data_IF_383335732347
#
_entry.id   IF_383335732347
#
_cell.length_a   1.000
_cell.length_b   1.000
_cell.length_c   1.000
_cell.angle_alpha   90.00
_cell.angle_beta   90.00
_cell.angle_gamma   90.00
#
_symmetry.space_group_name_H-M   'P 1'
#
loop_
_entity.id
_entity.type
_entity.pdbx_description
1 polymer ?
#
# COMPACT_ATOMS: atom_id res chain seq x y z
N UNK A 1 37.75 38.52 16.66
CA UNK A 1 38.07 37.50 17.76
C UNK A 1 36.64 36.67 17.89
N UNK A 2 37.06 36.16 17.58
CA UNK A 2 35.74 34.66 17.48
C UNK A 2 35.73 33.99 19.20
N UNK A 3 34.19 34.00 19.24
CA UNK A 3 33.95 33.53 20.89
C UNK A 3 34.34 32.10 21.02
N UNK A 4 34.99 31.88 22.52
CA UNK A 4 35.33 30.61 22.88
C UNK A 4 34.18 29.97 22.58
N UNK A 5 34.47 28.26 22.89
CA UNK A 5 33.62 27.30 22.53
C UNK A 5 33.10 27.01 24.51
N UNK A 6 33.76 27.63 25.31
CA UNK A 6 33.38 27.82 26.64
C UNK A 6 32.26 28.62 27.35
N UNK A 7 31.68 29.58 26.34
CA UNK A 7 30.59 30.61 26.49
C UNK A 7 28.98 29.91 26.03
N UNK A 8 28.86 28.71 25.71
CA UNK A 8 27.40 28.62 25.23
C UNK A 8 27.06 27.25 26.28
N UNK A 9 27.79 26.71 27.05
CA UNK A 9 27.14 25.70 28.36
C UNK A 9 26.17 26.29 29.67
N UNK A 10 26.07 27.72 30.06
CA UNK A 10 25.18 28.02 30.95
C UNK A 10 24.10 28.59 30.09
N UNK A 11 23.48 28.28 29.41
CA UNK A 11 22.24 28.73 28.90
C UNK A 11 21.09 27.19 28.43
N UNK A 12 21.58 26.17 28.63
CA UNK A 12 21.18 24.93 28.72
C UNK A 12 21.14 23.85 29.47
N UNK A 13 20.91 24.79 31.15
CA UNK A 13 20.64 23.79 32.16
C UNK A 13 19.00 23.31 32.46
N UNK A 14 18.88 21.98 31.70
CA UNK A 14 17.87 21.56 32.00
C UNK A 14 17.96 21.16 33.59
N UNK A 15 16.54 21.39 34.45
CA UNK A 15 16.38 21.24 35.55
C UNK A 15 16.10 19.88 35.39
N UNK A 16 16.71 18.86 35.86
CA UNK A 16 15.94 17.42 36.12
C UNK A 16 15.42 17.24 37.40
N UNK A 17 14.40 16.93 38.02
CA UNK A 17 13.81 16.67 38.71
C UNK A 17 14.19 15.16 39.53
N UNK A 18 15.02 15.03 40.34
CA UNK A 18 14.63 13.44 40.29
C UNK A 18 13.47 13.10 40.98
N UNK A 19 13.02 11.86 40.34
CA UNK A 19 12.01 10.96 40.26
C UNK A 19 11.87 9.84 41.49
N UNK A 20 11.42 9.93 42.61
CA UNK A 20 11.62 8.91 43.99
C UNK A 20 10.98 7.93 42.84
N UNK A 21 12.01 6.41 43.05
CA UNK A 21 11.36 5.45 42.69
C UNK A 21 10.29 4.41 43.92
N UNK A 22 9.70 4.61 43.67
CA UNK A 22 8.82 3.91 44.49
C UNK A 22 7.90 3.19 43.42
N UNK A 23 7.71 1.55 43.31
CA UNK A 23 6.69 0.93 43.02
C UNK A 23 7.14 -0.24 42.84
N UNK A 24 5.91 -0.89 44.37
CA UNK A 24 5.87 -1.88 44.70
C UNK A 24 5.28 -3.37 43.31
N UNK A 25 5.79 -4.43 43.79
CA UNK A 25 5.80 -5.76 43.25
C UNK A 25 5.07 -5.54 41.83
N UNK A 26 6.20 -6.20 41.05
CA UNK A 26 5.99 -6.44 39.36
C UNK A 26 4.22 -6.57 38.90
N UNK A 27 3.66 -5.73 38.64
CA UNK A 27 2.35 -6.26 37.84
C UNK A 27 3.16 -5.71 36.41
N UNK A 28 3.07 -6.10 35.12
CA UNK A 28 3.24 -5.34 34.15
C UNK A 28 2.15 -4.43 33.36
N UNK A 29 3.05 -3.07 33.92
CA UNK A 29 2.18 -1.91 33.45
C UNK A 29 1.54 -2.22 31.86
N UNK A 30 0.11 -2.78 31.85
CA UNK A 30 -0.63 -3.29 30.84
C UNK A 30 -0.96 -1.35 30.40
N UNK A 31 -0.81 -1.17 28.48
CA UNK A 31 -1.22 -0.04 28.02
C UNK A 31 -3.00 -0.18 28.21
N UNK A 32 -3.68 0.96 28.67
CA UNK A 32 -4.74 0.64 28.42
C UNK A 32 -5.69 2.04 27.37
N UNK A 33 -5.75 1.59 26.74
CA UNK A 33 -6.10 2.83 25.29
C UNK A 33 -6.57 4.37 26.11
N UNK A 34 -6.44 4.95 25.94
CA UNK A 34 -5.49 6.23 26.75
C UNK A 34 -7.11 6.80 26.23
N UNK A 35 -7.84 7.76 26.67
CA UNK A 35 -9.34 8.57 26.10
C UNK A 35 -8.62 9.18 24.97
N UNK A 36 -8.09 9.65 23.81
CA UNK A 36 -7.56 9.84 22.53
C UNK A 36 -7.63 8.87 21.54
N UNK A 37 -6.38 7.47 22.07
CA UNK A 37 -7.09 6.73 21.39
C UNK A 37 -8.62 6.14 21.57
N UNK A 38 -9.22 6.03 22.37
CA UNK A 38 -10.84 5.54 22.11
C UNK A 38 -11.41 6.57 21.19
N UNK A 39 -11.41 7.55 21.78
CA UNK A 39 -11.83 8.84 20.82
C UNK A 39 -11.86 8.67 19.23
N UNK A 40 -10.10 8.29 19.19
CA UNK A 40 -9.61 8.31 17.73
C UNK A 40 -10.19 7.14 16.79
N UNK A 41 -10.49 5.99 17.68
CA UNK A 41 -11.04 4.79 16.96
C UNK A 41 -12.47 4.93 16.88
N UNK A 42 -13.11 5.41 17.94
CA UNK A 42 -15.01 6.14 17.60
C UNK A 42 -14.97 7.04 16.18
N UNK A 43 -14.23 7.69 16.33
CA UNK A 43 -14.13 8.66 14.81
C UNK A 43 -14.16 8.02 13.93
N UNK A 44 -13.19 6.99 14.21
CA UNK A 44 -12.65 6.08 12.78
C UNK A 44 -13.66 5.29 11.99
N UNK A 45 -14.50 4.99 13.12
CA UNK A 45 -16.00 3.97 13.12
C UNK A 45 -17.05 4.89 12.32
N UNK A 46 -16.74 6.26 12.42
CA UNK A 46 -18.38 6.71 11.90
C UNK A 46 -17.23 7.44 10.39
N UNK A 47 -16.17 7.45 10.04
CA UNK A 47 -15.39 8.09 8.75
C UNK A 47 -15.46 7.33 7.72
N UNK A 48 -16.96 7.25 7.02
CA UNK A 48 -16.91 6.95 5.46
C UNK A 48 -16.29 7.17 4.31
N UNK A 49 -14.97 8.29 4.62
CA UNK A 49 -14.26 8.86 3.31
C UNK A 49 -13.66 8.07 2.68
N UNK A 50 -13.21 7.28 3.59
CA UNK A 50 -11.67 6.46 3.22
C UNK A 50 -11.37 5.31 4.24
N UNK A 51 -10.95 4.29 4.22
CA UNK A 51 -10.00 3.31 5.14
C UNK A 51 -8.89 3.63 4.80
N UNK A 52 -8.01 5.18 5.00
CA UNK A 52 -6.98 5.36 5.32
C UNK A 52 -6.91 6.37 7.05
N UNK A 53 -8.40 6.12 6.88
CA UNK A 53 -8.67 7.28 8.32
C UNK A 53 -8.56 6.12 9.23
N UNK A 54 -8.17 4.40 9.23
CA UNK A 54 -8.29 3.56 10.48
C UNK A 54 -6.99 4.25 11.54
N UNK A 55 -7.24 4.15 12.12
CA UNK A 55 -6.16 4.25 13.76
C UNK A 55 -5.68 3.26 14.13
N UNK A 56 -4.70 2.80 14.48
CA UNK A 56 -4.01 1.76 15.45
C UNK A 56 -5.02 1.07 16.63
N UNK A 57 -4.95 -0.02 16.71
CA UNK A 57 -6.18 -0.87 17.78
C UNK A 57 -4.87 -0.73 19.24
N UNK A 58 -6.20 -1.40 20.31
CA UNK A 58 -5.37 -1.10 21.09
C UNK A 58 -4.07 -3.13 21.15
N UNK A 59 -4.47 -3.76 20.37
CA UNK A 59 -3.41 -5.42 20.01
C UNK A 59 -2.50 -4.79 19.25
N UNK A 60 -1.90 -3.53 18.38
CA UNK A 60 -1.29 -2.84 17.67
C UNK A 60 -0.27 -2.12 18.92
N UNK A 61 -1.15 -1.23 19.54
CA UNK A 61 0.07 -0.79 21.15
C UNK A 61 0.57 -1.39 21.63
N UNK A 62 -0.03 -2.92 21.97
CA UNK A 62 0.30 -3.50 22.70
C UNK A 62 -0.07 -5.28 22.56
N UNK A 63 0.71 -6.13 23.48
CA UNK A 63 0.70 -7.23 23.44
C UNK A 63 -0.74 -7.83 24.40
N UNK A 64 -1.50 -7.67 24.45
CA UNK A 64 -2.37 -8.62 25.35
C UNK A 64 -2.04 -9.74 25.98
N UNK A 65 -1.63 -9.86 27.02
CA UNK A 65 -1.28 -11.12 27.81
C UNK A 65 -1.83 -13.17 27.23
N UNK A 66 -2.83 -12.76 26.23
CA UNK A 66 -3.30 -14.00 26.14
C UNK A 66 -3.45 -14.34 24.37
N UNK A 67 -3.08 -13.30 24.11
CA UNK A 67 -3.82 -13.34 22.14
C UNK A 67 -2.63 -13.63 21.14
N UNK A 68 -1.28 -13.55 21.76
CA UNK A 68 -0.22 -13.48 19.92
C UNK A 68 0.86 -13.47 21.00
N UNK A 69 1.59 -14.90 20.45
CA UNK A 69 3.04 -15.16 20.35
C UNK A 69 3.98 -14.20 19.92
N UNK A 70 5.28 -13.94 20.95
CA UNK A 70 6.29 -12.90 20.98
C UNK A 70 7.14 -12.68 19.73
N UNK A 71 6.24 -13.56 18.65
CA UNK A 71 7.18 -12.96 17.07
C UNK A 71 5.38 -12.16 16.30
N UNK A 72 4.42 -11.56 17.35
CA UNK A 72 3.72 -11.00 16.82
C UNK A 72 3.95 -9.19 17.11
N UNK A 73 4.21 -8.68 16.36
CA UNK A 73 4.68 -7.49 16.63
C UNK A 73 3.51 -6.40 17.25
N UNK A 74 3.99 -5.25 18.22
CA UNK A 74 3.54 -4.55 19.12
C UNK A 74 4.26 -3.39 19.01
N UNK A 75 3.54 -2.40 19.07
CA UNK A 75 4.36 -0.72 18.94
C UNK A 75 5.08 -1.05 20.27
N UNK A 76 5.01 -1.41 21.32
CA UNK A 76 5.61 -1.14 22.64
C UNK A 76 6.62 -2.50 22.97
N UNK A 77 6.57 -3.08 21.95
CA UNK A 77 7.31 -4.55 21.82
C UNK A 77 8.34 -4.76 20.68
N UNK A 78 8.41 -3.40 20.02
CA UNK A 78 9.16 -3.52 18.73
C UNK A 78 10.39 -3.17 18.90
N UNK A 79 10.95 -4.03 18.02
CA UNK A 79 12.81 -3.32 17.66
C UNK A 79 12.77 -1.96 17.52
N UNK A 80 13.96 -1.30 17.80
CA UNK A 80 14.46 0.27 17.72
C UNK A 80 15.88 -0.17 17.10
N UNK A 81 15.81 -0.84 16.25
CA UNK A 81 17.45 -1.11 15.22
C UNK A 81 17.55 -0.14 13.98
N UNK A 82 18.36 0.19 14.00
CA UNK A 82 18.89 1.11 12.90
C UNK A 82 18.55 0.48 11.73
N UNK A 83 17.84 0.27 10.65
CA UNK A 83 17.25 -0.38 9.23
C UNK A 83 18.30 -0.26 8.23
N UNK A 84 19.11 0.86 8.19
CA UNK A 84 19.97 0.95 7.65
C UNK A 84 21.95 0.85 8.09
N UNK A 85 22.11 0.74 9.02
CA UNK A 85 23.33 0.57 9.46
C UNK A 85 23.71 -0.56 10.27
N UNK A 86 22.55 -1.01 10.56
CA UNK A 86 22.74 -2.66 11.58
C UNK A 86 23.37 -3.77 10.69
N UNK A 87 23.84 -4.64 10.62
CA UNK A 87 24.30 -5.52 9.77
C UNK A 87 22.92 -6.41 9.56
N UNK A 88 22.26 -6.47 9.96
CA UNK A 88 21.13 -7.61 10.03
C UNK A 88 19.76 -6.44 9.34
N UNK A 89 19.90 -5.30 9.46
CA UNK A 89 18.48 -4.39 9.64
C UNK A 89 17.54 -4.81 10.77
N UNK A 90 16.50 -3.80 10.85
CA UNK A 90 15.77 -4.18 12.15
C UNK A 90 14.96 -4.93 12.12
N UNK A 91 14.63 -5.70 13.35
CA UNK A 91 14.16 -7.26 13.32
C UNK A 91 12.46 -7.49 13.26
N UNK A 92 11.66 -6.02 13.71
CA UNK A 92 10.57 -6.13 12.95
C UNK A 92 10.08 -5.50 11.67
N UNK A 93 10.61 -4.91 10.94
CA UNK A 93 10.82 -4.42 9.51
C UNK A 93 11.15 -6.49 8.92
N UNK A 94 12.17 -6.87 9.28
CA UNK A 94 12.40 -8.16 8.86
C UNK A 94 11.41 -8.87 9.38
N UNK A 95 11.01 -9.07 10.45
CA UNK A 95 9.43 -9.94 10.15
C UNK A 95 8.30 -9.92 9.76
N UNK A 96 7.96 -8.55 9.48
CA UNK A 96 6.95 -8.06 8.35
C UNK A 96 6.71 -8.20 7.34
N UNK A 97 8.46 -7.97 6.79
CA UNK A 97 8.43 -8.88 5.15
C UNK A 97 8.52 -9.93 4.90
N UNK A 98 9.57 -10.81 6.05
CA UNK A 98 9.12 -12.44 5.91
C UNK A 98 7.61 -12.35 5.77
N UNK A 99 6.80 -12.46 6.41
CA UNK A 99 5.39 -13.00 6.62
C UNK A 99 4.62 -12.62 5.39
N UNK A 100 5.28 -11.58 4.40
CA UNK A 100 4.32 -11.08 3.48
C UNK A 100 5.11 -11.63 2.11
N UNK A 101 6.18 -12.14 2.20
CA UNK A 101 7.22 -13.08 2.10
C UNK A 101 6.08 -14.58 1.39
N UNK A 102 5.96 -15.11 3.07
CA UNK A 102 5.20 -15.80 2.56
C UNK A 102 3.65 -16.18 2.56
N UNK A 103 3.36 -14.95 2.84
CA UNK A 103 1.57 -14.95 1.97
C UNK A 103 1.56 -14.73 0.44
N UNK A 104 2.53 -14.23 -0.50
CA UNK A 104 2.62 -13.80 -1.22
C UNK A 104 3.37 -14.82 -2.50
N UNK A 105 4.41 -15.73 -1.80
CA UNK A 105 5.31 -16.75 -2.58
C UNK A 105 6.27 -15.69 -3.11
N UNK A 106 6.55 -14.16 -3.05
CA UNK A 106 7.46 -13.80 -3.11
C UNK A 106 8.94 -13.92 -2.76
N UNK A 107 10.10 -13.89 -3.38
CA UNK A 107 11.15 -13.68 -2.95
C UNK A 107 12.13 -12.98 -1.61
N UNK A 108 11.43 -11.58 -2.31
CA UNK A 108 12.11 -10.88 -0.99
C UNK A 108 11.07 -9.60 -1.09
N UNK A 109 11.14 -8.84 0.04
CA UNK A 109 10.10 -7.74 0.26
C UNK A 109 11.31 -6.18 0.75
N UNK A 110 10.52 -5.36 0.24
CA UNK A 110 11.01 -3.96 1.27
C UNK A 110 9.93 -3.33 1.44
N UNK A 111 10.23 -2.92 2.88
CA UNK A 111 9.33 -2.13 3.37
C UNK A 111 9.34 -0.20 3.52
N UNK A 112 8.28 0.33 2.68
CA UNK A 112 8.50 2.04 2.50
C UNK A 112 7.63 2.53 3.20
N UNK A 113 7.83 3.42 3.12
CA UNK A 113 6.88 4.61 3.82
C UNK A 113 5.55 5.16 3.89
N UNK A 114 5.11 5.08 1.89
CA UNK A 114 3.75 5.19 1.86
C UNK A 114 3.84 4.46 0.39
N UNK A 115 2.63 3.58 -0.16
CA UNK A 115 1.94 3.43 -0.81
C UNK A 115 2.51 4.26 -2.23
N UNK A 116 2.36 5.49 -2.62
CA UNK A 116 3.09 6.37 -3.42
C UNK A 116 4.45 6.06 -3.57
N UNK A 117 5.02 5.47 -2.46
CA UNK A 117 6.96 5.57 -2.59
C UNK A 117 6.83 4.20 -3.03
N UNK A 118 5.98 3.27 -2.59
CA UNK A 118 6.17 1.88 -2.99
C UNK A 118 6.10 1.74 -4.71
N UNK A 119 4.90 2.44 -5.06
CA UNK A 119 4.60 2.49 -6.45
C UNK A 119 5.55 3.09 -7.21
N UNK A 120 6.10 4.43 -7.39
CA UNK A 120 7.13 4.44 -7.55
C UNK A 120 8.54 4.33 -7.86
N UNK A 121 9.01 3.25 -6.51
CA UNK A 121 10.20 2.90 -6.39
C UNK A 121 10.18 1.15 -7.52
N UNK A 122 8.48 1.11 -7.28
CA UNK A 122 8.63 -0.04 -8.48
C UNK A 122 8.62 0.13 -9.70
N UNK A 123 7.82 1.26 -10.28
CA UNK A 123 8.28 1.52 -11.66
C UNK A 123 9.44 2.18 -12.01
N UNK A 124 10.04 2.78 -10.97
CA UNK A 124 11.08 3.00 -11.54
C UNK A 124 12.65 2.36 -11.52
N UNK A 125 12.21 0.78 -10.70
CA UNK A 125 13.27 0.04 -10.91
C UNK A 125 12.77 -0.98 -11.64
N UNK A 126 12.33 -1.51 -12.57
CA UNK A 126 11.79 -1.74 -13.91
C UNK A 126 12.09 -0.73 -15.09
N UNK A 127 11.97 0.54 -14.63
CA UNK A 127 12.43 1.37 -16.14
C UNK A 127 13.96 1.89 -15.89
N UNK A 128 14.65 1.35 -16.64
CA UNK A 128 16.16 1.27 -16.74
C UNK A 128 16.29 2.77 -17.78
N UNK A 129 16.67 2.79 -18.51
CA UNK A 129 16.80 3.90 -19.88
C UNK A 129 15.46 4.19 -20.62
N UNK A 130 15.04 5.80 -21.04
CA UNK A 130 14.46 5.64 -21.93
C UNK A 130 14.64 5.25 -23.30
N UNK A 131 13.54 5.56 -24.13
CA UNK A 131 11.85 5.77 -24.14
C UNK A 131 11.27 4.98 -23.39
N UNK A 132 10.39 5.01 -22.61
CA UNK A 132 9.64 4.23 -22.08
C UNK A 132 7.52 3.94 -21.74
N UNK A 133 6.97 3.35 -22.28
CA UNK A 133 5.37 3.88 -21.59
C UNK A 133 5.17 2.89 -20.80
N UNK A 134 4.45 3.42 -19.74
CA UNK A 134 3.46 2.40 -18.80
C UNK A 134 2.63 2.56 -19.65
N UNK A 135 1.74 0.88 -19.82
CA UNK A 135 0.38 0.73 -20.15
C UNK A 135 -0.41 0.35 -18.66
N UNK A 136 -1.76 1.27 -18.48
CA UNK A 136 -2.15 1.32 -17.29
C UNK A 136 -3.81 1.96 -17.70
N UNK A 137 -4.98 1.22 -16.26
CA UNK A 137 -6.03 1.85 -16.22
C UNK A 137 -6.17 3.10 -16.45
N UNK A 138 -6.82 4.39 -16.39
CA UNK A 138 -7.10 5.35 -16.99
C UNK A 138 -7.46 6.47 -15.72
N UNK A 139 -7.93 5.53 -14.64
CA UNK A 139 -8.26 5.91 -13.49
C UNK A 139 -6.91 5.45 -12.28
N UNK A 140 -6.08 4.42 -12.75
CA UNK A 140 -5.10 3.72 -11.65
C UNK A 140 -4.41 5.13 -10.71
N UNK A 141 -3.86 4.88 -9.83
CA UNK A 141 -3.24 5.03 -8.71
C UNK A 141 -2.32 6.15 -8.80
N UNK A 142 -1.59 5.15 -9.64
CA UNK A 142 -0.02 5.78 -10.08
C UNK A 142 0.05 6.85 -11.11
N UNK A 143 -1.11 7.08 -11.81
CA UNK A 143 -1.63 7.97 -12.52
C UNK A 143 -2.51 9.26 -12.12
N UNK A 144 -3.05 8.88 -11.85
CA UNK A 144 -3.96 9.80 -11.47
C UNK A 144 -3.74 10.80 -9.98
N UNK A 145 -3.21 10.02 -8.98
CA UNK A 145 -3.24 10.09 -7.40
C UNK A 145 -1.68 10.28 -6.83
N UNK A 146 -0.69 10.01 -7.99
CA UNK A 146 0.60 10.39 -6.99
C UNK A 146 1.61 11.63 -8.11
N UNK A 147 0.29 12.62 -8.37
CA UNK A 147 0.77 14.38 -8.78
C UNK A 147 2.18 13.99 -10.13
N UNK A 148 1.72 12.74 -10.91
CA UNK A 148 2.42 13.05 -12.24
C UNK A 148 4.07 12.52 -11.78
N UNK A 149 4.60 11.92 -10.73
CA UNK A 149 5.68 11.31 -10.09
C UNK A 149 6.24 10.41 -11.31
N UNK A 150 5.74 9.80 -12.05
CA UNK A 150 6.02 8.66 -13.29
C UNK A 150 6.91 9.59 -14.61
N UNK A 151 6.35 10.54 -15.07
CA UNK A 151 7.96 10.99 -16.22
C UNK A 151 8.48 11.73 -15.11
N UNK A 152 8.13 12.34 -14.29
CA UNK A 152 9.24 13.18 -13.50
C UNK A 152 10.64 12.33 -12.48
N UNK A 153 10.14 11.47 -12.13
CA UNK A 153 11.16 10.22 -11.07
C UNK A 153 11.42 9.20 -12.37
N UNK A 154 10.62 8.57 -13.18
CA UNK A 154 10.87 7.34 -14.18
C UNK A 154 11.00 7.32 -15.63
N UNK A 155 11.20 8.96 -16.31
CA UNK A 155 10.98 8.69 -17.41
C UNK A 155 10.42 8.42 -18.21
N UNK A 156 9.18 8.03 -17.97
CA UNK A 156 8.26 7.47 -18.62
C UNK A 156 6.94 8.26 -19.31
N UNK A 157 6.52 7.78 -20.19
CA UNK A 157 5.48 8.15 -20.57
C UNK A 157 4.30 7.28 -20.30
N UNK A 158 2.81 7.72 -20.27
CA UNK A 158 1.87 6.36 -19.84
C UNK A 158 1.01 6.52 -21.34
N UNK A 159 0.39 5.48 -21.33
CA UNK A 159 -0.57 5.08 -21.90
C UNK A 159 -2.00 4.33 -21.16
N UNK A 160 -2.91 5.36 -20.80
CA UNK A 160 -4.14 5.57 -19.70
C UNK A 160 -4.88 4.67 -20.66
N UNK A 161 -5.53 3.49 -20.80
CA UNK A 161 -6.49 2.57 -21.26
C UNK A 161 -8.26 3.19 -20.47
N UNK A 162 -9.25 3.04 -21.07
CA UNK A 162 -9.99 3.03 -20.81
C UNK A 162 -10.59 1.52 -20.90
N UNK A 163 -10.97 0.49 -19.74
CA UNK A 163 -11.47 -0.59 -19.75
C UNK A 163 -12.84 -0.95 -20.67
N UNK A 164 -12.77 -2.20 -21.76
CA UNK A 164 -14.05 -1.82 -22.58
C UNK A 164 -15.25 -2.55 -21.82
N UNK A 165 -15.07 -3.36 -20.80
CA UNK A 165 -15.79 -3.75 -19.70
C UNK A 165 -16.24 -2.52 -18.44
N UNK A 166 -15.57 -1.29 -18.77
CA UNK A 166 -16.16 -0.37 -17.22
C UNK A 166 -15.67 -0.60 -16.27
N UNK A 167 -15.15 -2.17 -16.08
CA UNK A 167 -14.62 -2.07 -14.86
C UNK A 167 -13.02 -2.51 -14.19
N UNK A 168 -12.78 -3.10 -15.00
CA UNK A 168 -11.23 -2.96 -15.18
C UNK A 168 -10.14 -3.52 -17.21
N UNK A 169 -9.57 -3.46 -16.75
CA UNK A 169 -8.56 -3.99 -18.12
C UNK A 169 -8.30 -5.51 -18.43
N UNK A 170 -9.10 -5.52 -20.07
CA UNK A 170 -9.06 -7.01 -20.38
C UNK A 170 -8.36 -6.98 -20.93
N UNK A 171 -7.80 -8.40 -21.37
CA UNK A 171 -6.81 -8.65 -22.60
C UNK A 171 -6.85 -8.33 -23.58
N UNK A 172 -7.66 -7.57 -23.80
CA UNK A 172 -8.38 -6.98 -25.64
C UNK A 172 -7.81 -5.55 -25.69
N UNK A 173 -8.14 -5.00 -24.42
CA UNK A 173 -7.91 -3.63 -23.81
C UNK A 173 -6.01 -3.67 -23.86
N UNK A 174 -5.13 -4.40 -23.75
CA UNK A 174 -3.92 -4.46 -23.24
C UNK A 174 -3.28 -4.69 -24.93
N UNK A 175 -3.84 -5.90 -25.53
CA UNK A 175 -3.33 -6.48 -26.59
C UNK A 175 -3.30 -4.95 -27.54
N UNK A 176 -4.37 -4.40 -27.49
CA UNK A 176 -5.22 -3.00 -28.50
C UNK A 176 -3.79 -2.01 -28.13
N UNK A 177 -3.44 -1.95 -26.80
CA UNK A 177 -2.13 -0.33 -26.28
C UNK A 177 -1.26 -0.99 -26.49
N UNK A 178 -0.48 -2.00 -26.49
CA UNK A 178 0.68 -2.07 -26.32
C UNK A 178 1.38 -1.71 -27.32
N UNK A 179 2.77 -1.08 -27.30
CA UNK A 179 3.59 -0.76 -28.36
C UNK A 179 4.81 -1.82 -28.14
N UNK A 180 5.40 -1.61 -29.31
CA UNK A 180 6.08 -2.75 -29.25
C UNK A 180 7.81 -1.92 -29.97
N UNK A 181 8.73 -2.24 -29.34
CA UNK A 181 9.33 -1.67 -29.84
C UNK A 181 10.44 -1.28 -31.57
N UNK A 182 11.34 -0.48 -32.11
CA UNK A 182 11.49 -0.57 -33.41
C UNK A 182 10.65 0.57 -34.08
N UNK A 183 9.92 1.13 -33.72
CA UNK A 183 9.35 2.87 -34.30
C UNK A 183 9.73 3.85 -33.57
N UNK A 184 10.66 4.63 -34.20
CA UNK A 184 11.00 5.67 -33.30
C UNK A 184 9.74 6.95 -32.68
N UNK A 185 8.64 7.00 -33.66
CA UNK A 185 7.53 7.58 -33.17
C UNK A 185 6.90 7.39 -32.10
N UNK A 186 7.15 6.06 -31.29
CA UNK A 186 6.30 5.77 -30.31
C UNK A 186 7.46 5.12 -29.27
N UNK A 187 7.68 5.38 -27.87
CA UNK A 187 7.84 5.14 -26.85
C UNK A 187 7.40 3.86 -26.07
N UNK A 188 8.48 2.66 -26.59
CA UNK A 188 7.88 1.20 -26.26
C UNK A 188 6.70 1.22 -24.83
N UNK A 189 5.92 -0.27 -25.40
CA UNK A 189 5.18 -0.61 -23.38
C UNK A 189 6.34 -1.23 -22.59
N UNK A 190 6.94 -0.80 -21.93
CA UNK A 190 7.69 -1.20 -20.91
C UNK A 190 7.79 -1.79 -19.58
N UNK A 191 6.19 -1.52 -19.00
CA UNK A 191 5.31 -2.13 -17.95
C UNK A 191 3.89 -2.17 -18.48
N UNK A 192 3.54 -2.99 -17.70
CA UNK A 192 2.16 -3.16 -18.10
C UNK A 192 2.05 -2.89 -16.27
N UNK A 193 0.98 -2.16 -16.00
CA UNK A 193 0.87 -1.76 -14.40
C UNK A 193 -0.83 -2.06 -13.96
N UNK A 194 -1.57 -2.53 -13.12
CA UNK A 194 -2.61 -3.25 -12.74
C UNK A 194 -2.72 -3.12 -11.25
N UNK A 195 -4.05 -2.62 -11.62
CA UNK A 195 -4.54 -2.24 -9.67
C UNK A 195 -5.52 -3.21 -9.59
N UNK A 196 -5.13 -3.88 -8.38
CA UNK A 196 -6.21 -4.60 -7.62
C UNK A 196 -6.42 -4.28 -5.99
N UNK A 197 -7.40 -4.02 -5.50
CA UNK A 197 -9.13 -3.68 -6.06
C UNK A 197 -8.18 -2.05 -7.06
N UNK A 198 -9.38 -1.95 -7.59
CA UNK A 198 -9.02 -0.36 -8.29
C UNK A 198 -11.04 0.08 -7.73
N UNK A 199 -10.65 1.04 -7.25
CA UNK A 199 -12.06 1.50 -6.30
C UNK A 199 -12.96 0.66 -6.10
N UNK A 200 -12.21 -0.03 -5.62
CA UNK A 200 -13.31 -0.88 -4.97
C UNK A 200 -13.60 -2.36 -5.34
N UNK A 201 -13.25 -2.23 -7.54
CA UNK A 201 -13.28 -3.35 -8.46
C UNK A 201 -12.32 -4.30 -7.90
N UNK A 202 -12.85 -5.49 -8.31
CA UNK A 202 -12.14 -6.66 -8.66
C UNK A 202 -11.18 -6.80 -9.84
N UNK A 203 -10.02 -6.62 -10.11
CA UNK A 203 -9.08 -7.51 -11.28
C UNK A 203 -9.46 -9.28 -10.97
N UNK A 204 -10.15 -9.67 -11.47
CA UNK A 204 -10.20 -11.46 -11.46
C UNK A 204 -8.78 -12.30 -12.11
N UNK A 205 -8.71 -12.79 -10.85
CA UNK A 205 -7.46 -13.85 -11.16
C UNK A 205 -7.11 -14.60 -12.44
N UNK A 206 -8.16 -14.64 -13.17
CA UNK A 206 -8.49 -15.19 -15.00
C UNK A 206 -7.95 -14.01 -15.67
N UNK A 207 -8.06 -12.97 -15.48
CA UNK A 207 -7.78 -12.48 -16.01
C UNK A 207 -6.41 -11.54 -16.02
N UNK A 208 -5.90 -11.55 -15.12
CA UNK A 208 -4.92 -11.31 -14.10
C UNK A 208 -3.69 -11.93 -14.70
N UNK A 209 -3.70 -13.82 -14.59
CA UNK A 209 -3.36 -14.56 -15.73
C UNK A 209 -2.71 -14.70 -17.21
N UNK A 210 -4.30 -14.29 -18.17
CA UNK A 210 -4.41 -14.10 -19.26
C UNK A 210 -3.67 -12.93 -19.69
N UNK A 211 -3.61 -11.73 -19.13
CA UNK A 211 -3.10 -10.28 -19.22
C UNK A 211 -1.49 -10.59 -18.90
N UNK A 212 -1.13 -11.02 -17.83
CA UNK A 212 0.23 -11.73 -17.43
C UNK A 212 1.15 -12.62 -18.73
N UNK A 213 0.15 -13.61 -19.08
CA UNK A 213 1.23 -14.63 -19.79
C UNK A 213 1.13 -13.65 -21.54
N UNK A 214 0.46 -12.93 -21.98
CA UNK A 214 0.59 -12.40 -23.10
C UNK A 214 1.62 -11.19 -22.74
N UNK A 215 1.64 -10.40 -21.60
CA UNK A 215 2.42 -9.50 -21.48
C UNK A 215 4.13 -9.73 -21.70
N UNK A 216 4.11 -10.75 -20.33
CA UNK A 216 5.30 -11.98 -20.73
C UNK A 216 5.99 -12.17 -22.06
N UNK A 217 5.30 -12.82 -22.78
CA UNK A 217 5.14 -13.31 -24.06
C UNK A 217 5.49 -11.82 -25.46
N UNK A 218 5.43 -10.63 -24.75
CA UNK A 218 4.91 -9.67 -25.67
C UNK A 218 6.62 -9.36 -26.37
N UNK A 219 6.72 -9.46 -27.56
CA UNK A 219 7.97 -9.23 -28.21
C UNK A 219 8.78 -7.94 -27.93
N UNK A 220 9.96 -8.31 -27.54
CA UNK A 220 11.02 -6.66 -27.48
C UNK A 220 12.69 -7.28 -28.26
N UNK A 221 12.91 -5.84 -28.37
CA UNK A 221 14.04 -6.42 -28.94
C UNK A 221 15.22 -6.97 -28.54
N UNK A 222 15.98 -7.72 -29.37
CA UNK A 222 17.35 -8.73 -28.61
C UNK A 222 18.11 -8.12 -27.47
N UNK A 223 18.32 -8.46 -26.55
CA UNK A 223 19.17 -8.15 -25.60
C UNK A 223 17.93 -7.27 -24.45
N UNK A 224 17.14 -6.85 -25.03
CA UNK A 224 15.93 -6.04 -23.65
C UNK A 224 15.34 -7.13 -22.35
N UNK A 225 15.17 -6.75 -21.44
CA UNK A 225 14.25 -7.75 -20.55
C UNK A 225 12.76 -8.07 -21.19
N UNK A 226 11.91 -8.88 -20.76
CA UNK A 226 10.48 -8.73 -20.73
C UNK A 226 9.57 -7.85 -20.50
N UNK A 227 9.01 -6.97 -20.95
CA UNK A 227 8.18 -6.10 -20.41
C UNK A 227 7.54 -6.75 -18.84
N UNK A 228 7.51 -5.98 -17.89
CA UNK A 228 7.09 -6.46 -16.74
C UNK A 228 5.83 -6.11 -16.29
N UNK A 229 5.14 -7.08 -15.42
CA UNK A 229 4.18 -6.81 -14.91
C UNK A 229 4.16 -5.94 -13.07
N UNK A 230 3.46 -5.14 -13.68
CA UNK A 230 3.45 -4.50 -11.77
C UNK A 230 1.79 -4.65 -11.35
N UNK A 231 1.75 -5.01 -9.97
CA UNK A 231 0.45 -4.41 -9.14
C UNK A 231 0.52 -3.54 -8.27
N UNK A 232 -0.07 -2.81 -8.45
CA UNK A 232 -0.88 -1.66 -7.16
C UNK A 232 -1.86 -2.53 -6.80
N UNK A 233 -1.31 -3.39 -5.65
CA UNK A 233 -1.83 -4.13 -4.79
C UNK A 233 -2.11 -3.30 -3.32
N UNK A 234 -2.54 -1.73 -3.75
CA UNK A 234 -2.89 -1.22 -2.04
C UNK A 234 -3.92 -1.61 -1.20
N UNK A 235 -4.81 -2.56 -2.32
CA UNK A 235 -5.82 -3.65 -1.47
C UNK A 235 -6.10 -4.53 -1.83
N UNK A 236 -4.76 -5.15 -2.19
CA UNK A 236 -4.90 -6.46 -2.72
C UNK A 236 -5.71 -7.42 -1.90
N UNK A 237 -5.61 -7.60 -0.45
CA UNK A 237 -6.23 -8.48 0.40
C UNK A 237 -7.80 -8.41 0.21
N UNK A 238 -8.17 -7.09 0.09
CA UNK A 238 -9.66 -6.96 -0.09
C UNK A 238 -10.02 -7.65 -1.99
N UNK A 239 -9.31 -7.53 -2.45
CA UNK A 239 -9.62 -8.15 -3.79
C UNK A 239 -8.98 -9.61 -4.14
N UNK A 240 -8.19 -9.97 -3.36
CA UNK A 240 -8.43 -11.48 -3.54
C UNK A 240 -9.18 -12.20 -2.37
N UNK A 241 -9.44 -12.18 -1.64
CA UNK A 241 -10.40 -12.05 -0.98
C UNK A 241 -12.40 -12.27 -0.89
N UNK A 242 -12.08 -10.93 -1.97
CA UNK A 242 -13.43 -10.61 -2.80
C UNK A 242 -14.34 -11.72 -3.53
N UNK A 243 -12.69 -12.10 -4.46
CA UNK A 243 -12.77 -13.21 -5.26
C UNK A 243 -12.60 -14.76 -4.55
N UNK A 244 -12.20 -14.73 -3.55
CA UNK A 244 -12.15 -15.84 -3.02
C UNK A 244 -11.08 -17.12 -3.17
N UNK A 245 -9.64 -16.24 -3.95
CA UNK A 245 -8.56 -16.63 -4.48
C UNK A 245 -7.55 -16.87 -3.66
N UNK A 246 -6.51 -17.40 -4.03
CA UNK A 246 -4.86 -18.12 -3.73
C UNK A 246 -4.07 -16.32 -3.85
N UNK A 247 -4.01 -16.16 -2.21
CA UNK A 247 -2.93 -15.30 -2.64
C UNK A 247 -1.62 -15.26 -3.62
N UNK A 248 -0.66 -16.35 -3.30
CA UNK A 248 0.30 -16.70 -3.90
C UNK A 248 -0.18 -16.74 -5.76
N UNK A 249 -1.22 -17.81 -5.70
CA UNK A 249 -1.67 -17.45 -7.16
C UNK A 249 -1.92 -16.63 -8.19
N UNK A 250 -2.84 -15.21 -7.14
CA UNK A 250 -2.49 -14.03 -7.85
C UNK A 250 -1.65 -13.41 -8.23
N UNK A 251 -0.41 -13.34 -7.05
CA UNK A 251 0.47 -12.66 -6.65
C UNK A 251 1.41 -13.22 -7.93
N UNK A 252 1.80 -14.43 -8.26
CA UNK A 252 2.12 -15.31 -9.30
C UNK A 252 2.27 -14.18 -10.43
N UNK A 253 1.34 -13.60 -10.84
CA UNK A 253 1.01 -12.83 -12.03
C UNK A 253 1.73 -11.69 -12.20
N UNK A 254 2.46 -11.04 -10.99
CA UNK A 254 3.07 -10.10 -11.52
C UNK A 254 5.22 -9.83 -10.59
N UNK A 255 5.88 -8.88 -11.77
CA UNK A 255 7.03 -9.22 -11.28
C UNK A 255 7.13 -8.16 -10.07
N UNK A 256 6.46 -7.26 -10.11
CA UNK A 256 6.46 -6.48 -8.74
C UNK A 256 5.14 -6.45 -8.12
N UNK A 257 4.76 -6.16 -6.62
CA UNK A 257 3.60 -5.89 -6.04
C UNK A 257 4.03 -4.83 -4.84
N UNK A 258 3.19 -3.53 -5.05
CA UNK A 258 3.05 -2.94 -3.83
C UNK A 258 1.71 -2.84 -2.96
N UNK A 259 1.77 -3.24 -1.50
CA UNK A 259 1.05 -3.29 -0.86
C UNK A 259 0.63 -2.18 -0.01
N UNK A 260 -0.17 -1.91 0.43
CA UNK A 260 -0.03 -0.54 1.19
C UNK A 260 -0.67 -1.38 2.85
N UNK A 261 -0.15 -0.74 3.82
CA UNK A 261 -0.52 -1.48 5.42
C UNK A 261 -1.14 -0.07 5.89
N UNK A 262 -1.67 1.06 5.28
CA UNK A 262 -2.43 1.88 6.34
C UNK A 262 -3.79 2.51 5.67
N UNK A 263 -4.12 1.43 5.21
CA UNK A 263 -5.62 0.97 4.84
C UNK A 263 -6.73 0.45 6.00
N UNK A 264 -7.72 -0.68 4.97
CA UNK A 264 -8.18 -1.18 6.26
C UNK A 264 -7.45 -2.26 6.89
N UNK A 265 -6.10 -2.26 6.61
CA UNK A 265 -5.64 -2.61 7.08
C UNK A 265 -4.96 -2.19 8.97
N UNK A 266 -5.35 -1.23 8.89
CA UNK A 266 -5.10 -0.50 9.74
C UNK A 266 -3.71 0.46 10.65
N UNK A 267 -2.55 -0.59 9.80
CA UNK A 267 -1.17 0.59 10.44
C UNK A 267 -1.51 1.53 10.11
N UNK A 268 -0.67 2.31 10.98
CA UNK A 268 -0.46 3.88 11.32
C UNK A 268 -0.24 4.39 9.73
N UNK A 269 0.89 3.79 9.79
CA UNK A 269 2.27 4.14 8.06
C UNK A 269 2.76 2.97 7.71
N UNK A 270 3.31 3.17 6.35
CA UNK A 270 3.80 2.17 5.45
C UNK A 270 3.26 1.36 4.29
N UNK A 271 4.02 1.00 3.29
CA UNK A 271 3.90 -0.40 2.69
C UNK A 271 5.04 -0.97 2.62
N UNK A 272 4.66 -2.06 1.39
CA UNK A 272 5.70 -3.33 1.59
C UNK A 272 6.19 -3.58 -0.07
N UNK A 273 7.35 -3.16 -0.70
CA UNK A 273 7.67 -3.42 -1.95
C UNK A 273 7.64 -5.13 -2.41
N UNK A 274 7.08 -6.39 -2.85
CA UNK A 274 7.73 -7.15 -3.30
C UNK A 274 7.92 -7.61 -4.37
N UNK A 275 8.91 -8.68 -4.84
CA UNK A 275 9.17 -8.93 -6.06
C UNK A 275 10.26 -10.22 -5.93
N UNK A 276 11.38 -10.64 -6.67
CA UNK A 276 12.63 -11.13 -6.82
C UNK A 276 13.35 -10.25 -6.08
N UNK A 277 14.26 -11.51 -5.92
CA UNK A 277 15.48 -10.73 -5.06
C UNK A 277 16.59 -9.62 -5.19
N UNK A 278 16.37 -9.91 -6.55
CA UNK A 278 17.19 -8.98 -7.84
C UNK A 278 16.90 -7.82 -8.13
N UNK A 279 15.57 -7.78 -8.13
CA UNK A 279 14.27 -6.37 -7.85
C UNK A 279 14.74 -5.43 -6.61
N UNK A 280 14.53 -6.13 -5.54
CA UNK A 280 14.37 -5.92 -3.89
C UNK A 280 15.64 -5.15 -3.88
N UNK A 281 17.09 -5.59 -4.07
CA UNK A 281 18.38 -5.26 -4.26
C UNK A 281 18.47 -3.66 -4.84
N UNK A 282 17.63 -3.89 -6.07
CA UNK A 282 17.79 -2.48 -6.93
C UNK A 282 16.69 -1.67 -6.27
N UNK A 283 15.39 -1.51 -5.48
CA UNK A 283 14.83 -1.03 -5.78
C UNK A 283 15.01 0.17 -3.71
N UNK A 284 16.12 -1.45 -2.77
CA UNK A 284 17.19 0.04 -1.87
C UNK A 284 17.42 1.11 -2.38
N UNK A 285 17.85 0.88 -3.59
CA UNK A 285 18.60 2.08 -3.86
C UNK A 285 17.71 3.43 -4.08
N UNK A 286 16.67 3.04 -4.66
CA UNK A 286 15.34 3.74 -4.99
C UNK A 286 15.08 4.40 -3.82
N UNK A 287 14.88 3.44 -2.96
CA UNK A 287 14.17 3.61 -1.64
C UNK A 287 15.46 4.70 -0.56
N UNK A 288 16.42 4.83 -0.99
CA UNK A 288 17.36 5.54 -0.33
C UNK A 288 17.29 6.76 -0.83
N UNK A 289 17.31 6.86 -2.46
CA UNK A 289 17.34 7.94 -3.27
C UNK A 289 15.95 9.12 -2.73
N UNK A 290 14.99 8.37 -2.91
CA UNK A 290 13.99 8.63 -2.78
C UNK A 290 13.58 9.46 -1.16
N UNK A 291 14.30 9.39 -0.20
CA UNK A 291 14.51 9.37 1.45
C UNK A 291 13.32 8.73 1.88
N UNK A 292 12.95 7.32 1.76
CA UNK A 292 12.41 6.45 2.56
C UNK A 292 13.08 5.50 3.02
N UNK A 293 14.82 6.09 3.35
CA UNK A 293 15.98 4.77 4.14
C UNK A 293 15.80 5.63 5.68
N UNK A 294 14.53 5.54 6.19
CA UNK A 294 14.42 5.40 7.81
C UNK A 294 15.26 5.18 8.62
N UNK A 295 15.45 5.60 10.12
CA UNK A 295 16.39 4.69 10.87
C UNK A 295 15.70 3.68 11.63
N UNK A 296 15.17 3.71 12.64
CA UNK A 296 14.30 3.04 13.32
C UNK A 296 12.69 3.06 13.07
N UNK A 297 12.20 1.94 12.05
CA UNK A 297 11.20 1.96 11.46
C UNK A 297 10.37 0.39 12.01
N UNK A 298 10.73 0.60 13.21
CA UNK A 298 10.42 -1.13 13.68
C UNK A 298 9.08 -0.83 14.34
N UNK A 299 8.93 -0.02 15.19
CA UNK A 299 7.67 0.36 15.69
C UNK A 299 6.24 0.66 14.83
N UNK A 300 6.50 0.71 13.18
CA UNK A 300 5.87 1.30 12.37
C UNK A 300 5.69 -0.19 12.04
N UNK A 301 6.81 -1.07 11.14
CA UNK A 301 6.59 -2.42 11.34
C UNK A 301 5.85 -3.79 12.15
N UNK A 302 6.27 -3.12 13.37
CA UNK A 302 5.07 -4.14 13.96
C UNK A 302 3.80 -3.72 14.44
N UNK A 303 3.40 -2.56 13.90
CA UNK A 303 1.82 -2.22 13.99
C UNK A 303 0.98 -2.78 12.83
N UNK A 304 2.23 -2.65 11.71
CA UNK A 304 1.42 -3.60 10.83
C UNK A 304 1.51 -5.05 10.91
N UNK A 305 2.79 -5.86 11.39
CA UNK A 305 2.58 -7.30 11.89
C UNK A 305 1.46 -7.13 12.42
N UNK A 306 0.72 -6.66 13.55
CA UNK A 306 -0.40 -7.13 14.14
C UNK A 306 -1.59 -6.51 13.38
N UNK A 307 -1.61 -5.81 12.61
CA UNK A 307 -2.49 -5.93 11.53
C UNK A 307 -2.83 -6.48 10.89
N UNK A 308 -1.70 -7.35 9.97
CA UNK A 308 -1.84 -8.23 9.09
C UNK A 308 -2.48 -9.75 10.12
N UNK A 309 -2.77 -9.96 11.13
CA UNK A 309 -3.30 -11.00 11.94
C UNK A 309 -4.89 -10.37 12.58
N UNK A 310 -4.78 -9.30 12.54
CA UNK A 310 -6.20 -9.04 13.52
C UNK A 310 -7.16 -8.80 12.10
N UNK A 311 -6.99 -7.55 11.25
CA UNK A 311 -7.46 -6.89 10.40
C UNK A 311 -8.17 -7.85 9.17
N UNK A 312 -6.72 -9.08 8.56
CA UNK A 312 -7.42 -9.35 7.41
C UNK A 312 -8.42 -10.41 7.46
N UNK A 313 -8.65 -11.04 8.67
CA UNK A 313 -10.01 -11.62 9.06
C UNK A 313 -10.74 -11.43 9.18
N UNK A 314 -11.07 -9.89 9.45
CA UNK A 314 -12.49 -9.20 9.22
C UNK A 314 -12.50 -8.86 7.76
N UNK A 315 -11.75 -8.32 6.98
CA UNK A 315 -12.45 -8.59 5.40
C UNK A 315 -13.80 -9.08 5.07
N UNK A 316 -13.74 -10.31 4.99
CA UNK A 316 -15.32 -10.58 4.82
C UNK A 316 -16.29 -9.91 4.87
N UNK A 317 -16.41 -9.90 6.94
CA UNK A 317 -17.42 -9.10 7.24
C UNK A 317 -17.17 -7.90 6.68
N UNK A 318 -16.47 -6.96 6.87
CA UNK A 318 -15.76 -5.33 6.04
C UNK A 318 -17.01 -5.78 4.60
N UNK A 319 -17.02 -6.70 3.72
CA UNK A 319 -17.32 -6.80 2.16
C UNK A 319 -18.66 -6.76 2.37
N UNK A 320 -19.39 -7.86 3.13
CA UNK A 320 -20.68 -8.12 3.65
C UNK A 320 -21.62 -6.89 4.37
N UNK A 321 -20.89 -6.45 5.15
CA UNK A 321 -21.81 -5.15 5.63
C UNK A 321 -21.63 -4.03 4.54
N UNK A 322 -20.58 -3.91 3.72
CA UNK A 322 -20.49 -2.62 2.45
C UNK A 322 -21.65 -3.36 1.23
N UNK A 323 -21.87 -4.29 1.18
CA UNK A 323 -23.31 -5.08 0.08
C UNK A 323 -24.10 -4.76 0.79
N UNK A 324 -24.57 -5.03 2.39
CA UNK A 324 -25.70 -4.62 2.78
C UNK A 324 -25.78 -3.37 2.77
N UNK A 325 -25.03 -2.06 2.99
CA UNK A 325 -25.28 -1.32 3.30
C UNK A 325 -25.73 -0.24 1.52
N UNK A 326 -24.77 -0.87 0.53
CA UNK A 326 -25.33 -0.67 -0.83
C UNK A 326 -26.73 -0.99 -1.24
N UNK A 327 -26.83 -2.04 -0.68
CA UNK A 327 -28.42 -2.55 -0.91
C UNK A 327 -29.71 -1.98 -0.74
N UNK A 328 -29.23 -1.25 0.90
CA UNK A 328 -30.30 -0.47 1.73
C UNK A 328 -30.31 1.12 0.60
N UNK A 329 -29.18 1.35 0.33
CA UNK A 329 -29.03 2.62 -0.54
C UNK A 329 -29.61 2.90 -1.67
N UNK A 330 -29.78 1.43 -2.76
CA UNK A 330 -30.51 1.00 -4.12
C UNK A 330 -32.03 1.16 -3.32
N UNK A 331 -32.02 0.44 -2.48
CA UNK A 331 -34.09 1.16 -2.19
C UNK A 331 -34.25 2.03 -1.99
N UNK A 332 -32.99 3.28 -1.68
CA UNK A 332 -33.56 4.53 -1.79
C UNK A 332 -33.33 4.96 -2.57
N UNK A 333 -33.27 4.39 -3.97
CA UNK A 333 -32.94 4.85 -5.44
C UNK A 333 -31.79 5.37 -6.02
N UNK A 334 -30.73 5.41 -5.12
CA UNK A 334 -29.00 5.53 -5.16
C UNK A 334 -28.56 4.61 -5.89
N UNK A 335 -27.83 4.76 -7.44
CA UNK A 335 -27.05 4.44 -8.09
C UNK A 335 -25.63 4.44 -7.82
N UNK A 336 -24.81 3.48 -8.38
CA UNK A 336 -23.61 3.10 -8.01
C UNK A 336 -23.07 3.35 -9.83
N UNK A 337 -21.69 4.17 -9.42
CA UNK A 337 -21.14 4.20 -10.93
C UNK A 337 -20.27 2.60 -10.93
N UNK A 338 -19.62 2.17 -10.39
CA UNK A 338 -19.00 0.94 -10.38
C UNK A 338 -20.05 -0.70 -9.38
N UNK A 339 -19.50 -1.24 -9.89
CA UNK A 339 -20.03 -2.42 -8.90
C UNK A 339 -19.61 -2.98 -7.23
N UNK A 340 -20.11 -3.13 -6.33
CA UNK A 340 -19.90 -3.10 -4.93
C UNK A 340 -19.44 -4.33 -5.14
N UNK A 341 -17.82 -4.79 -4.79
CA UNK A 341 -17.56 -5.81 -4.32
C UNK A 341 -16.55 -6.24 -3.53
N UNK A 342 -16.20 -4.85 -2.89
CA UNK A 342 -15.30 -4.58 -1.64
C UNK A 342 -15.53 -4.34 -0.81
N UNK A 343 -14.98 -3.15 0.10
CA UNK A 343 -15.15 -2.17 1.07
C UNK A 343 -15.31 -1.05 0.48
N UNK A 344 -15.66 -0.51 -0.51
CA UNK A 344 -16.62 0.60 -1.45
C UNK A 344 -17.57 0.84 -1.95
N UNK A 345 -18.49 2.06 -2.38
CA UNK A 345 -19.49 2.21 -2.99
C UNK A 345 -18.86 3.57 -3.02
N UNK A 346 -19.41 3.69 -4.44
CA UNK A 346 -19.16 5.36 -5.13
C UNK A 346 -20.55 5.21 -5.67
N UNK A 347 -21.12 5.96 -5.45
CA UNK A 347 -22.24 6.69 -5.32
C UNK A 347 -22.25 7.37 -6.50
N UNK A 348 -23.60 7.42 -7.57
CA UNK A 348 -23.53 8.21 -8.78
C UNK A 348 -24.89 9.30 -8.50
N UNK A 349 -24.05 10.34 -8.17
CA UNK A 349 -25.10 11.32 -7.76
C UNK A 349 -26.42 12.02 -8.67
N UNK A 350 -25.10 11.57 -10.25
CA UNK A 350 -26.55 12.41 -11.19
C UNK A 350 -27.03 11.39 -11.72
N UNK A 351 -27.03 9.71 -12.03
CA UNK A 351 -27.88 9.32 -12.04
C UNK A 351 -28.73 8.68 -11.03
N UNK A 352 -28.50 9.22 -9.95
CA UNK A 352 -28.86 8.61 -9.01
C UNK A 352 -30.58 10.11 -8.51
N UNK A 353 -30.12 11.16 -8.47
CA UNK A 353 -30.97 12.52 -8.48
C UNK A 353 -30.76 13.58 -9.01
N UNK A 354 -29.89 13.32 -9.88
CA UNK A 354 -29.74 14.43 -11.16
C UNK A 354 -28.73 15.48 -10.41
N UNK A 355 -27.80 15.02 -9.05
CA UNK A 355 -27.04 16.37 -8.36
C UNK A 355 -25.78 16.41 -9.43
N UNK A 356 -25.42 17.71 -9.49
CA UNK A 356 -24.10 17.86 -9.87
C UNK A 356 -22.72 17.11 -9.29
N UNK A 357 -21.76 16.47 -8.99
CA UNK A 357 -20.89 16.40 -8.30
C UNK A 357 -20.33 17.36 -7.46
N UNK A 358 -20.07 18.74 -8.50
CA UNK A 358 -19.52 20.25 -8.54
C UNK A 358 -20.44 20.89 -7.11
N UNK A 359 -21.69 20.60 -7.14
CA UNK A 359 -22.46 21.02 -5.86
C UNK A 359 -22.72 20.62 -4.96
N UNK A 360 -22.52 18.81 -4.50
CA UNK A 360 -22.52 18.11 -4.01
C UNK A 360 -21.21 18.39 -3.06
N UNK A 361 -20.00 18.74 -3.65
CA UNK A 361 -18.82 19.01 -3.12
C UNK A 361 -18.77 20.44 -2.35
N UNK A 362 -19.29 21.37 -2.65
CA UNK A 362 -19.58 22.69 -2.11
C UNK A 362 -20.12 22.87 -1.00
N UNK A 363 -21.00 21.65 -0.45
CA UNK A 363 -21.51 21.49 0.71
C UNK A 363 -21.14 20.56 1.83
N UNK A 364 -20.05 20.15 1.67
CA UNK A 364 -19.06 19.52 2.55
C UNK A 364 -18.06 20.50 2.95
#
# INVERSE_FOLDING_TARGET
MSPSVSDINSHLAFKTKPVSAENGPNKPLMYSALPNLKQAIEKAGADFRSDVSTVPTEDMMQVRKAALPPDKGAILEASVGDDIYDEFGDVSVNSLQNKLIELTGKEAALWTLSGTMGNQICLRTHLVQPPHTVLLDHRAHVYCWESGALPALSQASVAPVIPSNGVHLTLSDVKKNMVSGGNLHFPPTRVVSLENSLSGTILPLKDAKEISAFVRSFPVPEGQKPVAMHLDGARLFDGIIGEGVDAKEYCACFDSISICLAKGLGAPMGSIILGSRAFIERAKWFRKMFGGGTRQPGMMAAAAQAALTTSIPQLPRVHALTKSTASKLSAFGYKFQLPVQTNMIIVDLEASNNIPPAAFLAGL
#
